data_IF_352982979612
#
_entry.id   IF_352982979612
#
_cell.length_a   1.000
_cell.length_b   1.000
_cell.length_c   1.000
_cell.angle_alpha   90.00
_cell.angle_beta   90.00
_cell.angle_gamma   90.00
#
_symmetry.space_group_name_H-M   'P 1'
#
loop_
_entity.id
_entity.type
_entity.pdbx_description
1 polymer ?
#
# COMPACT_ATOMS: atom_id res chain seq x y z
N UNK A 1 -2.08 35.36 -17.75
CA UNK A 1 -1.50 35.27 -15.80
C UNK A 1 -1.14 34.15 -15.25
N UNK A 2 0.44 33.92 -14.84
CA UNK A 2 0.56 32.53 -14.27
C UNK A 2 0.50 32.84 -13.05
N UNK A 3 -0.44 31.37 -12.44
CA UNK A 3 -0.67 30.84 -11.05
C UNK A 3 0.66 30.62 -10.92
N UNK A 4 0.77 30.58 -9.48
CA UNK A 4 1.82 30.63 -8.97
C UNK A 4 1.44 29.72 -7.30
N UNK A 5 2.51 28.64 -7.46
CA UNK A 5 2.10 27.35 -6.08
C UNK A 5 3.02 27.86 -5.23
N UNK A 6 2.56 27.31 -4.02
CA UNK A 6 3.91 27.29 -2.80
C UNK A 6 4.15 25.83 -2.41
N UNK A 7 4.81 25.57 -1.60
CA UNK A 7 5.32 24.18 -1.10
C UNK A 7 6.05 24.74 0.21
N UNK A 8 6.20 23.87 0.93
CA UNK A 8 7.00 23.81 2.02
C UNK A 8 7.25 22.35 2.44
N UNK A 9 8.69 22.14 2.65
CA UNK A 9 9.04 20.68 3.12
C UNK A 9 9.92 20.90 4.66
N UNK A 10 9.58 20.20 5.51
CA UNK A 10 10.68 20.20 7.05
C UNK A 10 10.94 18.82 7.51
N UNK A 11 11.86 17.99 7.79
CA UNK A 11 11.82 17.40 9.13
C UNK A 11 12.72 17.61 9.89
N UNK A 12 12.61 16.52 11.07
CA UNK A 12 13.43 16.69 12.26
C UNK A 12 13.42 15.12 12.48
N UNK A 13 14.87 14.85 12.95
CA UNK A 13 15.46 13.63 13.63
C UNK A 13 16.07 13.74 14.90
N UNK A 14 15.40 13.28 15.99
CA UNK A 14 16.21 13.61 17.19
C UNK A 14 16.38 12.35 18.02
N UNK A 15 17.51 12.27 18.32
CA UNK A 15 17.88 10.90 19.08
C UNK A 15 18.56 11.36 20.35
N UNK A 16 17.72 11.09 21.69
CA UNK A 16 17.91 11.25 22.86
C UNK A 16 18.89 10.19 23.45
N UNK A 17 19.05 9.30 22.96
CA UNK A 17 19.79 8.14 23.29
C UNK A 17 19.85 6.70 22.24
N UNK A 18 20.62 5.82 22.43
CA UNK A 18 21.05 4.57 21.35
C UNK A 18 20.03 4.22 21.58
N UNK A 19 19.17 3.53 20.53
CA UNK A 19 17.89 2.87 20.42
C UNK A 19 16.47 3.60 20.12
N UNK A 20 16.52 5.42 20.69
CA UNK A 20 15.16 5.71 20.54
C UNK A 20 15.52 7.08 19.72
N UNK A 21 14.22 7.05 18.62
CA UNK A 21 14.41 8.11 17.60
C UNK A 21 13.13 8.74 17.65
N UNK A 22 12.88 9.73 17.97
CA UNK A 22 11.78 11.20 17.57
C UNK A 22 11.75 11.54 15.99
N UNK A 23 11.37 11.05 14.60
CA UNK A 23 11.11 11.70 13.53
C UNK A 23 9.60 12.25 13.54
N UNK A 24 9.84 13.80 12.98
CA UNK A 24 8.77 14.76 12.52
C UNK A 24 8.96 14.97 11.32
N UNK A 25 7.69 15.08 10.53
CA UNK A 25 7.76 15.58 9.16
C UNK A 25 6.87 16.57 8.66
N UNK A 26 7.13 17.46 8.01
CA UNK A 26 5.70 18.72 7.82
C UNK A 26 6.01 18.76 6.54
N UNK A 27 5.23 18.82 5.46
CA UNK A 27 5.15 18.90 4.34
C UNK A 27 3.55 20.35 3.85
N UNK A 28 3.70 21.00 3.89
CA UNK A 28 2.98 22.04 2.80
C UNK A 28 2.97 22.46 1.45
N UNK A 29 1.63 22.07 0.53
CA UNK A 29 2.04 22.34 -1.10
C UNK A 29 0.32 22.48 -0.85
N UNK A 30 0.05 24.08 -1.89
CA UNK A 30 -0.65 24.09 -2.34
C UNK A 30 -1.65 23.82 -3.14
N UNK A 31 -2.60 24.23 -3.93
CA UNK A 31 -3.50 23.63 -4.78
C UNK A 31 -3.16 23.90 -6.15
N UNK A 32 -2.54 25.22 -6.14
CA UNK A 32 -1.50 25.68 -7.31
C UNK A 32 -0.52 25.17 -7.96
N UNK A 33 0.43 24.64 -6.80
CA UNK A 33 1.76 24.08 -6.71
C UNK A 33 1.69 23.16 -8.08
N UNK A 34 2.45 23.65 -8.95
CA UNK A 34 2.92 22.38 -10.10
C UNK A 34 4.31 22.28 -10.55
N UNK A 35 5.03 21.12 -10.33
CA UNK A 35 6.25 20.91 -10.72
C UNK A 35 5.83 19.57 -11.11
N UNK A 36 5.08 19.20 -11.83
CA UNK A 36 5.87 18.03 -13.02
C UNK A 36 6.62 18.40 -14.16
N UNK A 37 7.00 19.53 -14.19
CA UNK A 37 8.06 19.61 -15.54
C UNK A 37 9.31 19.33 -14.99
N UNK A 38 9.36 19.22 -13.81
CA UNK A 38 10.90 19.27 -13.26
C UNK A 38 10.79 17.96 -12.45
N UNK A 39 9.62 17.20 -12.04
CA UNK A 39 9.42 15.93 -10.98
C UNK A 39 7.83 15.13 -10.99
N UNK A 40 7.80 14.40 -10.69
CA UNK A 40 6.59 13.89 -10.23
C UNK A 40 5.73 14.47 -8.94
N UNK A 41 4.77 14.95 -9.00
CA UNK A 41 4.18 15.03 -7.36
C UNK A 41 3.00 14.07 -7.73
N UNK A 42 2.85 13.64 -6.69
CA UNK A 42 1.84 12.39 -6.54
C UNK A 42 0.57 13.35 -5.76
N UNK A 43 0.46 14.60 -5.32
CA UNK A 43 -0.11 15.11 -4.69
C UNK A 43 -0.29 16.51 -4.01
N UNK A 44 -0.65 17.58 -4.88
CA UNK A 44 -0.96 18.98 -4.48
C UNK A 44 -2.32 19.20 -3.23
N UNK A 45 -2.42 20.53 -2.77
CA UNK A 45 -3.75 20.53 -2.22
C UNK A 45 -3.10 19.53 -1.03
N UNK A 46 -1.99 19.73 0.05
CA UNK A 46 -1.48 18.72 1.22
C UNK A 46 -0.87 19.91 2.12
N UNK A 47 -1.55 19.40 3.78
CA UNK A 47 -0.91 19.43 4.65
C UNK A 47 -0.60 18.44 5.56
N UNK A 48 1.15 18.19 5.75
CA UNK A 48 1.01 16.77 6.69
C UNK A 48 2.07 17.14 7.85
N UNK A 49 1.55 16.81 8.51
CA UNK A 49 2.86 16.52 10.00
C UNK A 49 2.17 15.11 10.55
N UNK A 50 3.25 14.33 10.17
CA UNK A 50 3.65 12.94 10.24
C UNK A 50 4.99 12.84 11.54
N UNK A 51 4.48 12.22 12.45
CA UNK A 51 5.59 11.80 14.00
C UNK A 51 5.45 10.62 13.81
N UNK A 52 6.78 10.09 14.69
CA UNK A 52 7.23 8.56 14.41
C UNK A 52 8.02 8.24 15.75
N UNK A 53 7.94 7.51 16.65
CA UNK A 53 8.88 7.13 17.45
C UNK A 53 8.99 6.10 17.48
N UNK A 54 10.51 5.67 17.21
CA UNK A 54 11.31 4.55 17.01
C UNK A 54 12.11 3.89 17.95
N UNK A 55 12.05 2.78 18.93
CA UNK A 55 12.08 2.22 19.94
C UNK A 55 13.04 0.64 18.96
N UNK A 56 14.22 0.53 18.99
CA UNK A 56 15.15 -0.27 18.72
C UNK A 56 15.53 -0.72 20.27
N UNK A 57 15.64 -2.09 20.47
CA UNK A 57 16.08 -2.87 21.06
C UNK A 57 16.99 -3.96 20.55
N UNK A 58 18.32 -4.01 21.77
CA UNK A 58 19.38 -5.14 21.46
C UNK A 58 19.18 -5.68 22.57
N UNK A 59 20.23 -6.76 22.82
CA UNK A 59 20.70 -7.88 23.54
C UNK A 59 19.44 -8.92 24.31
N UNK A 60 18.50 -9.22 23.66
CA UNK A 60 17.20 -9.31 24.01
C UNK A 60 17.59 -10.93 23.90
N UNK A 61 18.04 -12.03 24.71
CA UNK A 61 18.07 -13.32 24.34
C UNK A 61 16.86 -14.33 23.03
N UNK A 62 17.93 -14.78 22.57
CA UNK A 62 17.39 -15.22 21.10
C UNK A 62 17.31 -14.24 20.10
N UNK A 63 17.32 -13.32 20.36
CA UNK A 63 16.70 -12.02 19.34
C UNK A 63 17.90 -10.79 19.10
N UNK A 64 18.21 -10.41 17.94
CA UNK A 64 19.27 -10.00 17.80
C UNK A 64 18.51 -7.96 17.62
N UNK A 65 18.02 -7.93 17.34
CA UNK A 65 16.86 -6.57 17.40
C UNK A 65 15.36 -6.65 17.85
N UNK A 66 14.98 -5.58 18.40
CA UNK A 66 13.39 -5.23 18.53
C UNK A 66 13.29 -4.12 18.15
N UNK A 67 12.18 -3.89 17.36
CA UNK A 67 12.33 -2.34 16.70
C UNK A 67 10.20 -2.50 16.79
N UNK A 68 9.70 -1.12 18.13
CA UNK A 68 8.40 -0.98 18.04
C UNK A 68 8.62 0.51 17.40
N UNK A 69 7.67 0.84 16.80
CA UNK A 69 7.21 2.08 16.15
C UNK A 69 5.78 2.54 16.65
N UNK A 70 5.68 3.66 16.56
CA UNK A 70 4.69 4.13 17.14
C UNK A 70 4.10 5.28 16.10
N UNK A 71 3.36 5.51 15.05
CA UNK A 71 3.42 6.64 13.98
C UNK A 71 1.97 7.63 14.29
N UNK A 72 1.91 8.96 14.63
CA UNK A 72 1.06 9.84 14.29
C UNK A 72 0.70 10.50 13.01
N UNK A 73 -0.08 9.88 12.37
CA UNK A 73 -0.43 10.16 10.88
C UNK A 73 -1.49 11.76 10.62
N UNK A 74 -0.99 12.93 9.81
CA UNK A 74 -2.24 13.93 9.97
C UNK A 74 -1.47 14.34 8.82
N UNK A 75 -2.89 14.19 8.10
CA UNK A 75 -2.56 14.78 6.75
C UNK A 75 -4.43 15.48 6.22
N UNK A 76 -4.16 16.58 5.97
CA UNK A 76 -5.28 17.70 5.21
C UNK A 76 -5.24 17.92 3.98
N UNK A 77 -6.31 18.12 3.12
CA UNK A 77 -5.89 18.88 2.09
C UNK A 77 -6.14 20.83 2.50
N UNK A 78 -5.64 21.12 1.65
CA UNK A 78 -5.43 23.33 1.78
C UNK A 78 -6.84 23.45 2.58
N UNK A 79 -8.13 22.88 2.09
CA UNK A 79 -9.67 23.29 2.59
C UNK A 79 -9.57 22.78 4.33
N UNK A 80 -8.95 21.74 4.78
CA UNK A 80 -8.73 21.35 6.15
C UNK A 80 -9.58 20.48 6.62
N UNK A 81 -9.79 19.90 5.09
CA UNK A 81 -10.30 18.07 5.64
C UNK A 81 -9.66 17.10 5.97
N UNK A 82 -9.26 16.61 6.76
CA UNK A 82 -9.07 15.31 6.94
C UNK A 82 -9.01 14.42 5.87
N UNK A 83 -7.78 14.11 5.03
CA UNK A 83 -7.63 13.02 4.15
C UNK A 83 -7.10 11.87 4.75
N UNK A 84 -6.13 11.71 5.38
CA UNK A 84 -5.46 10.25 5.87
C UNK A 84 -4.74 10.55 7.52
N UNK A 85 -6.03 10.82 8.69
CA UNK A 85 -5.22 11.13 9.81
C UNK A 85 -5.49 9.67 10.42
N UNK A 86 -4.15 9.50 11.54
CA UNK A 86 -4.68 8.53 12.17
C UNK A 86 -3.18 8.00 13.00
N UNK A 87 -3.11 6.56 13.57
CA UNK A 87 -2.43 6.40 14.14
C UNK A 87 -1.97 4.78 14.13
N UNK A 88 -0.33 4.60 13.84
CA UNK A 88 -0.29 3.09 13.94
C UNK A 88 0.69 2.61 15.05
N UNK A 89 0.78 1.24 15.29
CA UNK A 89 1.78 0.51 16.01
C UNK A 89 1.97 -0.77 15.09
N UNK A 90 3.65 -0.48 15.27
CA UNK A 90 4.01 -1.80 14.40
C UNK A 90 5.33 -2.10 15.79
N UNK A 91 5.79 -3.76 15.65
CA UNK A 91 6.75 -4.33 16.05
C UNK A 91 7.61 -5.42 15.35
N UNK A 92 8.77 -4.92 14.55
CA UNK A 92 9.47 -6.12 14.08
C UNK A 92 10.54 -6.59 15.22
N UNK A 93 10.90 -8.32 14.38
CA UNK A 93 11.77 -8.88 15.32
C UNK A 93 12.97 -9.59 14.32
N UNK A 94 14.16 -9.01 14.66
CA UNK A 94 15.42 -9.96 13.99
C UNK A 94 15.53 -11.14 14.52
N UNK A 95 15.64 -12.18 14.10
CA UNK A 95 16.31 -13.23 15.14
C UNK A 95 17.75 -13.45 14.81
N UNK A 96 18.20 -14.27 15.60
CA UNK A 96 19.93 -14.25 15.88
C UNK A 96 20.01 -15.26 14.30
N UNK A 97 19.26 -16.19 13.85
CA UNK A 97 19.19 -16.83 12.67
C UNK A 97 19.33 -16.18 11.38
N UNK A 98 18.89 -14.75 10.91
CA UNK A 98 18.53 -14.08 10.57
C UNK A 98 16.78 -14.05 9.94
N UNK A 99 16.14 -14.59 10.49
CA UNK A 99 14.79 -15.23 10.14
C UNK A 99 14.62 -13.50 10.85
N UNK A 100 12.83 -12.98 10.77
CA UNK A 100 12.74 -12.04 10.75
C UNK A 100 11.05 -12.20 10.88
N UNK A 101 10.24 -11.35 11.53
CA UNK A 101 8.92 -11.40 12.02
C UNK A 101 7.94 -9.80 12.36
N UNK A 102 7.44 -9.53 11.72
CA UNK A 102 6.74 -8.07 11.78
C UNK A 102 5.29 -8.15 11.76
N UNK A 103 4.63 -7.27 13.23
CA UNK A 103 3.17 -7.35 13.31
C UNK A 103 3.39 -5.79 13.03
N UNK A 104 1.67 -5.14 12.21
CA UNK A 104 1.75 -3.64 12.64
C UNK A 104 0.15 -3.81 13.06
N UNK A 105 -0.55 -2.63 13.46
CA UNK A 105 -1.71 -1.92 13.66
C UNK A 105 -2.28 -0.55 13.09
N UNK A 106 -2.44 -0.08 12.47
CA UNK A 106 -2.99 0.94 11.96
C UNK A 106 -4.59 1.22 12.31
N UNK A 107 -4.93 2.52 12.72
CA UNK A 107 -6.08 2.95 12.82
C UNK A 107 -6.23 4.58 11.87
N UNK A 108 -7.74 4.69 11.00
CA UNK A 108 -7.87 5.66 10.75
C UNK A 108 -8.90 5.89 11.01
N UNK A 109 -9.28 6.95 11.37
CA UNK A 109 -10.59 7.67 11.71
C UNK A 109 -11.15 8.14 10.78
N UNK A 110 -12.54 8.49 10.63
CA UNK A 110 -13.24 9.23 9.56
C UNK A 110 -12.45 10.28 8.47
N UNK A 111 -12.41 10.14 7.27
CA UNK A 111 -11.69 11.16 6.52
C UNK A 111 -12.49 11.73 5.53
N UNK A 112 -11.93 12.48 4.60
CA UNK A 112 -12.41 12.96 3.32
C UNK A 112 -11.59 12.46 1.88
N UNK A 113 -12.35 11.49 1.06
CA UNK A 113 -11.67 11.06 -0.50
C UNK A 113 -11.96 12.77 -1.29
N UNK A 114 -11.07 13.37 -1.42
CA UNK A 114 -11.18 14.27 -2.60
C UNK A 114 -10.71 14.29 -3.74
N UNK A 115 -10.25 12.67 -4.48
CA UNK A 115 -9.49 12.27 -5.38
C UNK A 115 -10.66 11.24 -6.20
N UNK A 116 -11.15 10.16 -5.48
CA UNK A 116 -11.48 9.52 -6.85
C UNK A 116 -12.91 9.89 -7.27
N UNK A 117 -13.65 11.05 -7.09
CA UNK A 117 -14.58 11.91 -7.37
C UNK A 117 -14.10 12.47 -8.64
N UNK A 118 -12.38 12.36 -9.28
CA UNK A 118 -12.43 13.18 -10.27
C UNK A 118 -12.71 14.67 -10.27
N UNK A 119 -13.46 15.66 -9.22
CA UNK A 119 -13.78 16.72 -9.61
C UNK A 119 -15.13 16.67 -9.23
N UNK A 120 -16.20 15.55 -9.63
CA UNK A 120 -17.19 15.54 -9.41
C UNK A 120 -18.03 15.33 -8.17
N UNK A 121 -17.25 15.75 -6.78
CA UNK A 121 -17.46 15.98 -5.69
C UNK A 121 -16.64 15.07 -4.44
N UNK A 122 -16.64 15.54 -3.91
CA UNK A 122 -15.89 14.91 -2.25
C UNK A 122 -16.91 14.19 -1.01
N UNK A 123 -16.46 13.21 -0.76
CA UNK A 123 -17.28 12.18 -0.02
C UNK A 123 -16.68 11.90 1.44
N UNK A 124 -17.15 11.37 2.42
CA UNK A 124 -16.82 11.24 3.82
C UNK A 124 -16.92 9.47 3.50
N UNK A 125 -15.64 8.68 3.84
CA UNK A 125 -14.97 7.52 4.08
C UNK A 125 -14.94 7.22 5.83
N UNK A 126 -15.43 6.14 6.17
CA UNK A 126 -15.74 5.70 7.43
C UNK A 126 -14.25 5.54 7.75
N UNK A 127 -14.21 5.48 9.38
CA UNK A 127 -12.75 4.61 9.89
C UNK A 127 -12.31 3.38 9.15
N UNK A 128 -10.68 3.37 9.44
CA UNK A 128 -10.53 1.90 8.60
C UNK A 128 -9.20 1.33 9.76
N UNK A 129 -9.84 -0.02 10.02
CA UNK A 129 -8.87 -0.69 10.54
C UNK A 129 -7.90 -1.63 9.90
N UNK A 130 -6.63 -1.80 10.37
CA UNK A 130 -5.66 -2.71 9.33
C UNK A 130 -4.65 -3.41 10.23
N UNK A 131 -4.79 -4.32 10.01
CA UNK A 131 -3.43 -5.20 11.11
C UNK A 131 -3.33 -6.45 9.88
N UNK A 132 -1.44 -6.04 10.12
CA UNK A 132 -0.55 -6.52 9.12
C UNK A 132 0.35 -7.72 9.71
N UNK A 133 0.56 -8.78 9.26
CA UNK A 133 1.66 -9.74 9.83
C UNK A 133 2.21 -10.25 8.51
N UNK A 134 3.78 -10.44 8.93
CA UNK A 134 5.07 -10.75 7.71
C UNK A 134 5.96 -11.67 8.60
N UNK A 135 6.68 -12.88 8.17
CA UNK A 135 7.56 -13.30 8.87
C UNK A 135 8.37 -13.84 7.17
N UNK A 136 9.99 -13.62 7.57
CA UNK A 136 10.60 -13.79 6.09
C UNK A 136 11.91 -14.74 6.86
N UNK A 137 12.17 -15.92 6.49
CA UNK A 137 12.91 -16.88 6.93
C UNK A 137 14.67 -16.30 6.32
N UNK A 138 15.70 -16.56 6.78
CA UNK A 138 16.94 -15.91 6.57
C UNK A 138 17.09 -16.03 4.95
N UNK A 139 17.44 -15.40 4.25
CA UNK A 139 17.43 -14.52 2.50
C UNK A 139 18.89 -15.71 2.73
N UNK A 140 19.95 -15.76 3.39
CA UNK A 140 21.38 -16.75 3.25
C UNK A 140 21.17 -18.04 2.70
N UNK A 141 19.67 -18.88 2.96
CA UNK A 141 20.12 -20.23 3.08
C UNK A 141 19.69 -20.66 1.40
N UNK A 142 19.95 -22.10 1.36
CA UNK A 142 19.67 -21.94 -0.41
C UNK A 142 18.50 -22.61 -0.49
N UNK A 143 17.01 -22.55 0.36
CA UNK A 143 15.75 -22.67 0.29
C UNK A 143 15.31 -21.19 1.49
N UNK A 144 14.91 -20.23 1.09
CA UNK A 144 14.45 -19.03 1.91
C UNK A 144 12.60 -19.00 1.68
N UNK A 145 12.07 -18.60 2.53
CA UNK A 145 10.89 -18.43 2.09
C UNK A 145 10.07 -17.16 2.90
N UNK A 146 8.64 -16.56 2.40
CA UNK A 146 8.26 -15.55 3.19
C UNK A 146 6.74 -15.71 3.39
N UNK A 147 5.76 -14.98 4.35
CA UNK A 147 4.62 -15.24 4.28
C UNK A 147 4.52 -13.97 4.47
N UNK A 148 3.14 -13.29 4.09
CA UNK A 148 2.38 -11.86 4.81
C UNK A 148 0.38 -12.02 4.29
N UNK A 149 0.14 -11.39 5.78
CA UNK A 149 -1.15 -11.38 5.69
C UNK A 149 -1.64 -10.02 6.31
N UNK A 150 -2.37 -9.60 5.28
CA UNK A 150 -3.14 -8.12 5.78
C UNK A 150 -4.74 -8.32 5.75
N UNK A 151 -5.35 -7.74 6.98
CA UNK A 151 -6.45 -7.77 6.60
C UNK A 151 -7.27 -5.90 7.16
N UNK A 152 -7.87 -5.55 6.51
CA UNK A 152 -8.52 -3.90 6.59
C UNK A 152 -9.75 -4.38 6.53
N UNK A 153 -10.65 -3.46 7.14
CA UNK A 153 -11.61 -3.55 7.56
C UNK A 153 -12.25 -1.88 6.94
N UNK A 154 -13.60 -1.83 6.33
CA UNK A 154 -13.99 -0.87 5.67
C UNK A 154 -14.97 -0.55 5.55
N UNK A 155 -16.02 0.30 5.86
CA UNK A 155 -17.48 0.25 6.22
C UNK A 155 -18.26 0.45 4.63
N UNK A 156 -17.55 0.58 3.37
CA UNK A 156 -18.14 0.69 2.23
C UNK A 156 -17.89 -0.97 1.92
N UNK A 157 -17.37 -1.77 2.32
CA UNK A 157 -17.05 -2.95 2.43
C UNK A 157 -16.20 -3.69 3.96
N UNK A 158 -16.89 -4.85 4.35
CA UNK A 158 -16.55 -5.32 5.21
C UNK A 158 -15.22 -5.72 5.09
N UNK A 159 -14.60 -6.11 4.20
CA UNK A 159 -12.74 -6.94 4.28
C UNK A 159 -12.24 -6.34 2.60
N UNK A 160 -10.75 -6.40 3.40
CA UNK A 160 -9.98 -6.27 2.30
C UNK A 160 -8.80 -7.43 2.90
N UNK A 161 -8.34 -8.15 2.48
CA UNK A 161 -7.93 -9.36 2.34
C UNK A 161 -6.81 -9.51 1.57
N UNK A 162 -5.30 -9.01 2.06
CA UNK A 162 -4.00 -9.40 1.41
C UNK A 162 -3.63 -10.63 1.93
N UNK A 163 -2.84 -11.44 0.76
CA UNK A 163 -2.29 -12.56 1.53
C UNK A 163 -0.50 -12.57 0.17
N UNK A 164 0.38 -12.94 0.69
CA UNK A 164 0.97 -13.58 0.17
C UNK A 164 2.27 -14.01 0.68
N UNK A 165 3.00 -15.18 -0.36
CA UNK A 165 3.79 -16.01 -0.03
C UNK A 165 4.98 -15.75 -0.86
N UNK A 166 6.47 -16.69 -0.75
CA UNK A 166 7.37 -16.41 -1.70
C UNK A 166 8.53 -17.40 -1.30
N UNK A 167 8.99 -17.95 -1.89
CA UNK A 167 9.84 -19.12 -2.09
C UNK A 167 11.07 -18.54 -3.15
N UNK A 168 12.53 -18.59 -2.30
CA UNK A 168 13.80 -18.43 -3.40
C UNK A 168 14.25 -19.42 -2.70
N UNK A 169 14.97 -20.16 -4.29
CA UNK A 169 15.72 -21.83 -3.99
C UNK A 169 17.25 -21.59 -4.81
N UNK A 170 17.98 -21.43 -4.00
CA UNK A 170 19.19 -21.09 -4.80
C UNK A 170 20.26 -22.56 -4.14
N UNK A 171 20.09 -23.95 -5.29
CA UNK A 171 20.28 -25.04 -4.97
C UNK A 171 22.23 -24.94 -4.59
N UNK A 172 22.76 -23.74 -5.95
CA UNK A 172 24.02 -23.82 -6.25
C UNK A 172 24.29 -22.61 -6.49
N UNK A 173 25.59 -22.04 -6.67
CA UNK A 173 26.06 -20.49 -7.03
C UNK A 173 25.61 -19.99 -8.26
N UNK A 174 25.04 -21.08 -9.36
CA UNK A 174 24.31 -21.20 -10.55
C UNK A 174 23.11 -20.58 -11.05
N UNK A 175 22.37 -21.15 -10.27
CA UNK A 175 20.97 -20.94 -10.10
C UNK A 175 20.51 -20.43 -9.34
N UNK A 176 19.20 -19.61 -9.87
CA UNK A 176 18.37 -18.96 -8.87
C UNK A 176 16.71 -19.22 -8.78
N UNK A 177 16.21 -19.55 -8.65
CA UNK A 177 14.41 -19.42 -8.54
C UNK A 177 13.88 -18.75 -7.51
N UNK A 178 13.29 -17.31 -7.82
CA UNK A 178 12.48 -16.84 -7.15
C UNK A 178 10.69 -16.76 -7.35
N UNK A 179 10.16 -17.38 -6.54
CA UNK A 179 8.64 -17.51 -7.13
C UNK A 179 7.91 -16.42 -5.58
N UNK A 180 6.82 -15.60 -6.38
CA UNK A 180 6.53 -14.90 -5.22
C UNK A 180 4.85 -15.29 -5.83
N UNK A 181 3.54 -15.21 -4.98
CA UNK A 181 2.63 -15.69 -5.11
C UNK A 181 1.51 -14.17 -4.05
N UNK A 182 1.13 -13.39 -4.77
CA UNK A 182 -0.17 -12.31 -3.89
C UNK A 182 -1.48 -12.64 -4.52
N UNK A 183 -2.02 -12.62 -3.66
CA UNK A 183 -3.66 -12.67 -3.36
C UNK A 183 -4.46 -11.74 -2.73
N UNK A 184 -5.12 -11.02 -3.27
CA UNK A 184 -6.09 -9.95 -2.85
C UNK A 184 -7.40 -10.39 -2.92
N UNK A 185 -8.39 -9.97 -1.98
CA UNK A 185 -9.78 -10.39 -1.76
C UNK A 185 -10.12 -9.07 -1.23
N UNK A 186 -11.50 -8.42 -1.87
CA UNK A 186 -11.25 -7.11 -1.82
C UNK A 186 -13.05 -6.86 -2.20
N UNK A 187 -14.38 -7.07 -0.84
CA UNK A 187 -15.22 -7.17 -1.28
C UNK A 187 -16.10 -5.64 -1.17
N UNK A 188 -15.34 -4.33 -1.73
CA UNK A 188 -15.43 -3.26 -2.38
C UNK A 188 -14.86 -2.83 -2.75
N UNK A 189 -14.55 -2.94 -4.01
CA UNK A 189 -13.38 -2.72 -4.70
C UNK A 189 -14.04 -0.88 -5.45
N UNK A 190 -14.13 0.43 -4.86
CA UNK A 190 -15.17 1.56 -5.51
C UNK A 190 -14.45 2.02 -7.16
N UNK A 191 -15.24 2.02 -7.66
CA UNK A 191 -14.78 2.40 -9.40
C UNK A 191 -15.33 3.75 -9.22
N UNK A 192 -15.03 4.68 -9.91
CA UNK A 192 -15.99 5.95 -10.09
C UNK A 192 -16.15 5.85 -11.86
N UNK A 193 -17.79 5.95 -12.22
CA UNK A 193 -18.21 5.84 -13.35
C UNK A 193 -19.03 7.35 -14.14
N UNK A 194 -18.35 8.31 -13.58
CA UNK A 194 -18.80 9.53 -14.30
C UNK A 194 -20.00 9.86 -13.08
N UNK A 195 -20.36 11.59 -13.86
CA UNK A 195 -21.14 12.18 -12.98
C UNK A 195 -21.95 11.61 -11.22
N UNK A 196 -20.17 11.70 -10.87
CA UNK A 196 -20.27 11.63 -9.44
C UNK A 196 -21.01 10.13 -8.93
N UNK A 197 -21.47 9.55 -10.31
CA UNK A 197 -22.09 7.66 -9.69
C UNK A 197 -20.64 7.31 -9.64
N UNK A 198 -20.92 5.85 -8.55
CA UNK A 198 -19.58 4.75 -8.37
C UNK A 198 -20.40 3.63 -8.34
N UNK A 199 -19.74 2.52 -8.64
CA UNK A 199 -19.57 1.44 -8.47
C UNK A 199 -18.88 0.36 -7.67
N UNK A 200 -19.44 -0.46 -6.76
CA UNK A 200 -18.73 -0.99 -5.78
C UNK A 200 -18.44 -2.64 -6.65
N UNK A 201 -17.37 -3.53 -6.38
CA UNK A 201 -17.08 -4.72 -7.04
C UNK A 201 -16.60 -5.72 -6.28
N UNK A 202 -17.35 -6.82 -5.60
CA UNK A 202 -16.31 -8.11 -5.27
C UNK A 202 -15.07 -8.48 -5.96
N UNK A 203 -14.26 -8.17 -5.47
CA UNK A 203 -13.07 -8.58 -6.88
C UNK A 203 -11.81 -9.56 -5.91
N UNK A 204 -11.20 -10.52 -6.75
CA UNK A 204 -10.54 -11.48 -6.78
C UNK A 204 -9.54 -11.04 -7.67
N UNK A 205 -8.12 -11.07 -7.12
CA UNK A 205 -6.56 -10.38 -7.58
C UNK A 205 -6.10 -11.79 -7.72
N UNK A 206 -5.06 -11.73 -8.16
CA UNK A 206 -3.90 -13.06 -8.22
C UNK A 206 -3.11 -12.14 -8.71
N UNK A 207 -1.45 -12.32 -8.65
CA UNK A 207 -0.30 -11.41 -9.10
C UNK A 207 1.04 -12.36 -8.73
N UNK A 208 0.84 -13.94 -9.66
CA UNK A 208 2.28 -15.04 -9.27
C UNK A 208 3.05 -13.91 -9.93
N UNK A 209 4.26 -14.42 -9.60
CA UNK A 209 5.74 -13.51 -10.37
C UNK A 209 7.09 -14.82 -10.05
N UNK A 210 7.54 -15.24 -11.07
CA UNK A 210 8.69 -16.01 -11.04
C UNK A 210 9.50 -15.30 -11.71
N UNK A 211 10.78 -15.30 -11.44
CA UNK A 211 12.44 -15.14 -11.59
C UNK A 211 13.15 -16.19 -11.61
N UNK A 212 13.83 -16.31 -12.17
CA UNK A 212 14.49 -17.74 -13.06
C UNK A 212 16.13 -16.97 -13.33
N UNK A 213 16.71 -17.42 -12.40
CA UNK A 213 18.43 -16.71 -13.34
C UNK A 213 19.55 -18.35 -13.60
N UNK A 214 19.80 -18.32 -14.45
CA UNK A 214 21.15 -19.48 -14.56
C UNK A 214 22.36 -19.12 -15.15
N UNK A 215 23.63 -18.90 -14.20
CA UNK A 215 24.68 -18.17 -14.97
C UNK A 215 25.44 -19.96 -15.43
N UNK A 216 25.53 -19.10 -16.75
CA UNK A 216 26.43 -20.49 -17.50
C UNK A 216 27.99 -20.56 -17.18
N UNK A 217 28.11 -19.54 -17.04
CA UNK A 217 29.68 -18.92 -16.87
C UNK A 217 29.76 -18.10 -16.35
N UNK A 218 31.04 -17.31 -15.73
CA UNK A 218 31.40 -15.90 -15.19
C UNK A 218 30.62 -14.65 -16.30
N UNK A 219 30.44 -15.04 -17.33
CA UNK A 219 30.63 -13.76 -18.57
C UNK A 219 28.86 -13.97 -19.33
N UNK A 220 28.74 -15.34 -19.04
CA UNK A 220 27.30 -15.38 -19.14
C UNK A 220 25.65 -16.20 -18.57
N UNK A 221 24.86 -15.41 -18.85
CA UNK A 221 23.43 -15.47 -17.81
C UNK A 221 22.22 -15.89 -18.58
N UNK A 222 21.42 -16.86 -18.85
CA UNK A 222 20.11 -17.08 -18.88
C UNK A 222 19.19 -16.62 -17.73
N UNK A 223 18.16 -15.38 -18.15
CA UNK A 223 17.21 -15.05 -16.95
C UNK A 223 15.74 -14.94 -17.22
N UNK A 224 14.86 -15.66 -16.63
CA UNK A 224 13.48 -15.88 -17.67
C UNK A 224 12.78 -15.04 -16.16
N UNK A 225 11.63 -14.26 -16.96
CA UNK A 225 10.79 -13.54 -15.78
C UNK A 225 9.17 -13.91 -16.49
N UNK A 226 8.58 -14.27 -15.25
CA UNK A 226 7.35 -14.63 -15.66
C UNK A 226 6.11 -13.98 -14.65
N UNK A 227 4.90 -12.89 -14.88
CA UNK A 227 4.60 -12.30 -14.19
C UNK A 227 3.23 -12.33 -14.64
N UNK A 228 2.21 -13.04 -13.96
CA UNK A 228 0.69 -13.02 -14.34
C UNK A 228 -0.24 -12.19 -13.25
N UNK A 229 -1.20 -11.44 -13.87
CA UNK A 229 -1.62 -10.26 -13.09
C UNK A 229 -3.05 -10.93 -13.21
N UNK A 230 -4.09 -11.10 -12.57
CA UNK A 230 -5.25 -11.55 -13.06
C UNK A 230 -6.66 -11.15 -11.75
N UNK A 231 -7.16 -10.32 -12.61
CA UNK A 231 -8.20 -9.63 -11.47
C UNK A 231 -9.92 -10.02 -11.91
N UNK A 232 -10.54 -10.53 -11.24
CA UNK A 232 -11.85 -10.54 -11.21
C UNK A 232 -12.68 -9.92 -10.51
N UNK A 233 -13.75 -9.18 -11.06
CA UNK A 233 -14.58 -8.28 -10.08
C UNK A 233 -16.03 -8.66 -10.53
N UNK A 234 -16.52 -8.94 -9.83
CA UNK A 234 -18.13 -9.23 -9.77
C UNK A 234 -18.91 -7.74 -9.32
N UNK A 235 -19.81 -7.10 -9.97
CA UNK A 235 -20.59 -6.00 -9.70
C UNK A 235 -21.26 -6.30 -8.23
N UNK A 236 -21.15 -5.66 -7.27
CA UNK A 236 -22.17 -5.64 -6.21
C UNK A 236 -23.62 -4.35 -5.63
N UNK A 237 -23.19 -3.30 -6.03
CA UNK A 237 -23.34 -1.94 -5.22
C UNK A 237 -23.41 -0.52 -5.96
N UNK A 238 -24.27 0.05 -6.22
CA UNK A 238 -23.96 1.53 -6.69
C UNK A 238 -24.06 2.42 -6.21
N UNK A 239 -23.57 3.76 -5.82
CA UNK A 239 -23.17 4.79 -4.71
C UNK A 239 -23.47 6.14 -5.69
N UNK A 240 -24.02 6.89 -4.80
CA UNK A 240 -23.47 8.59 -5.69
C UNK A 240 -23.22 9.30 -4.57
N UNK A 241 -22.16 10.03 -5.10
CA UNK A 241 -22.01 11.67 -4.40
C UNK A 241 -22.98 12.44 -4.44
N UNK A 242 -23.21 13.35 -3.13
CA UNK A 242 -23.89 14.28 -3.31
C UNK A 242 -22.94 15.63 -3.87
N UNK A 243 -22.78 16.36 -4.77
CA UNK A 243 -21.74 17.55 -5.25
C UNK A 243 -21.87 18.53 -4.26
N UNK A 244 -23.10 19.18 -3.54
CA UNK A 244 -23.05 20.14 -3.06
C UNK A 244 -23.15 19.42 -0.92
N UNK A 245 -22.85 18.78 -0.55
CA UNK A 245 -22.58 18.33 0.49
C UNK A 245 -21.34 17.36 0.73
N UNK A 246 -20.43 17.48 1.54
CA UNK A 246 -19.66 16.74 2.28
C UNK A 246 -19.98 15.60 3.15
N UNK A 247 -20.91 14.47 2.37
CA UNK A 247 -21.55 13.30 3.39
C UNK A 247 -21.06 12.20 2.80
N UNK A 248 -21.75 11.16 3.18
CA UNK A 248 -20.87 9.35 3.04
C UNK A 248 -21.69 9.35 1.50
N UNK A 249 -21.17 8.55 0.69
CA UNK A 249 -21.86 7.96 -0.42
C UNK A 249 -23.41 7.35 0.08
N UNK A 250 -24.20 7.85 -1.00
CA UNK A 250 -25.68 7.12 -1.09
C UNK A 250 -25.73 6.02 -1.72
N UNK A 251 -26.35 5.06 -1.46
CA UNK A 251 -26.46 3.78 -2.45
C UNK A 251 -27.91 4.19 -3.30
N UNK A 252 -27.60 3.77 -4.65
CA UNK A 252 -28.70 3.92 -5.44
C UNK A 252 -29.17 2.43 -5.75
N UNK A 253 -30.25 2.20 -6.78
CA UNK A 253 -30.68 1.19 -7.70
C UNK A 253 -29.63 1.34 -8.46
N UNK A 254 -29.29 0.19 -9.17
CA UNK A 254 -28.74 -0.26 -10.33
C UNK A 254 -29.16 0.72 -11.31
N UNK A 255 -28.73 1.31 -12.20
CA UNK A 255 -29.23 2.27 -13.29
C UNK A 255 -29.35 2.02 -14.66
N UNK A 256 -28.71 0.50 -15.03
CA UNK A 256 -28.62 0.10 -15.74
C UNK A 256 -29.31 -1.28 -16.68
N UNK A 257 -29.86 -2.41 -15.44
CA UNK A 257 -30.26 -4.04 -14.97
C UNK A 257 -29.41 -4.47 -15.66
N UNK A 258 -28.27 -4.95 -16.12
CA UNK A 258 -27.09 -5.25 -16.72
C UNK A 258 -26.05 -5.39 -15.35
N UNK A 259 -25.69 -6.38 -15.18
CA UNK A 259 -24.51 -6.54 -14.35
C UNK A 259 -23.23 -6.62 -15.19
N UNK A 260 -21.78 -4.98 -14.57
CA UNK A 260 -21.00 -4.75 -15.29
C UNK A 260 -19.63 -5.86 -14.90
N UNK A 261 -20.12 -7.02 -14.48
CA UNK A 261 -19.12 -7.85 -14.09
C UNK A 261 -17.54 -7.78 -15.42
N UNK A 262 -16.55 -8.03 -14.96
CA UNK A 262 -15.54 -7.98 -16.10
C UNK A 262 -14.10 -8.96 -15.44
N UNK A 263 -13.38 -8.71 -16.09
CA UNK A 263 -12.15 -9.83 -16.08
C UNK A 263 -10.97 -9.50 -16.49
N UNK A 264 -10.09 -8.99 -15.80
CA UNK A 264 -8.37 -8.27 -16.63
C UNK A 264 -7.59 -9.56 -16.06
N UNK A 265 -6.89 -9.63 -17.57
CA UNK A 265 -5.79 -11.37 -17.38
C UNK A 265 -4.32 -10.62 -17.95
N UNK A 266 -3.41 -10.21 -17.68
CA UNK A 266 -2.16 -9.79 -18.35
C UNK A 266 -1.24 -11.28 -17.72
N UNK A 267 -0.63 -12.02 -18.80
CA UNK A 267 0.26 -12.59 -18.67
C UNK A 267 1.72 -11.58 -19.85
N UNK A 268 2.71 -11.23 -18.39
CA UNK A 268 4.29 -10.53 -19.29
C UNK A 268 4.98 -12.07 -18.81
N UNK A 269 6.16 -12.33 -20.49
CA UNK A 269 6.99 -13.33 -19.85
C UNK A 269 8.48 -12.56 -20.94
N UNK A 270 9.24 -13.36 -19.93
CA UNK A 270 10.72 -12.07 -20.80
C UNK A 270 11.84 -13.25 -20.35
N UNK A 271 12.64 -13.19 -21.61
CA UNK A 271 13.51 -13.95 -21.49
C UNK A 271 14.57 -13.17 -22.34
N UNK A 272 15.85 -13.05 -20.72
CA UNK A 272 17.37 -12.49 -21.69
C UNK A 272 18.36 -13.52 -21.46
N UNK A 273 19.14 -13.19 -22.47
CA UNK A 273 20.65 -14.09 -22.55
C UNK A 273 21.72 -12.78 -22.54
N UNK A 274 22.85 -12.84 -21.83
CA UNK A 274 24.04 -12.04 -22.25
C UNK A 274 25.40 -12.72 -21.98
#
# INVERSE_FOLDING_TARGET
DGVTGSGFLGDINYTPSQGVQHIAKATYIDDEFDMNNVGFLTRNSQMNLDYNFVLTESNIPGIRSRTTTISLINNYNTDGNPVQNGQSIGRAWNYLNNDSFDVSFLYLPKRVDDRLGRGTGDFRIPERFSLSSSYSSNPARALAWSLSLEATQEDLGPKIINSGAGIVWRPNDRFSFDLGLNYTDTEALLLHQGDGKYTSFEAHQWAPKLDSNYFISARQQFRVTLQWNSLKAFEDRFWQVNPNRLERLKPIVNPDNEPDDFVISRLTFQARYR
#
